data_IF_476114714290
#
_entry.id   IF_476114714290
#
_cell.length_a   1.000
_cell.length_b   1.000
_cell.length_c   1.000
_cell.angle_alpha   90.00
_cell.angle_beta   90.00
_cell.angle_gamma   90.00
#
_symmetry.space_group_name_H-M   'P 1'
#
loop_
_entity.id
_entity.type
_entity.pdbx_description
1 polymer ?
#
# COMPACT_ATOMS: atom_id res chain seq x y z
N UNK A 1 8.68 -12.30 12.25
CA UNK A 1 7.79 -13.03 11.63
C UNK A 1 8.70 -14.27 11.50
N UNK A 2 8.34 -15.61 12.20
CA UNK A 2 9.23 -16.73 11.80
C UNK A 2 9.18 -17.12 10.54
N UNK A 3 9.72 -18.03 9.71
CA UNK A 3 9.77 -18.50 8.89
C UNK A 3 8.99 -19.65 8.74
N UNK A 4 8.78 -20.18 9.85
CA UNK A 4 7.60 -21.22 9.91
C UNK A 4 5.99 -20.94 9.65
N UNK A 5 5.79 -19.69 9.92
CA UNK A 5 4.49 -18.53 9.85
C UNK A 5 4.13 -18.53 8.18
N UNK A 6 5.61 -18.08 7.41
CA UNK A 6 5.66 -17.88 6.33
C UNK A 6 5.16 -19.41 5.05
N UNK A 7 5.80 -20.70 5.79
CA UNK A 7 5.49 -21.66 5.11
C UNK A 7 3.90 -22.28 5.32
N UNK A 8 3.52 -22.26 6.74
CA UNK A 8 2.32 -22.57 6.67
C UNK A 8 1.07 -21.51 5.88
N UNK A 9 1.45 -20.40 5.94
CA UNK A 9 0.52 -19.40 5.08
C UNK A 9 0.46 -19.80 3.62
N UNK A 10 1.82 -19.87 3.07
CA UNK A 10 1.93 -20.89 1.71
C UNK A 10 1.17 -21.47 1.29
N UNK A 11 1.14 -22.77 2.63
CA UNK A 11 0.79 -24.32 2.58
C UNK A 11 -1.08 -23.70 2.46
N UNK A 12 -1.39 -23.08 3.09
CA UNK A 12 -2.60 -23.15 3.48
C UNK A 12 -3.47 -21.98 2.14
N UNK A 13 -2.52 -20.97 1.57
CA UNK A 13 -3.31 -20.62 0.54
C UNK A 13 -2.01 -20.50 -0.78
N UNK A 14 -1.72 -21.25 -1.66
CA UNK A 14 -0.88 -21.29 -2.63
C UNK A 14 -1.05 -20.39 -3.71
N UNK A 15 -2.10 -19.27 -3.61
CA UNK A 15 -2.14 -18.16 -4.99
C UNK A 15 -1.73 -17.12 -3.94
N UNK A 16 -1.50 -17.06 -2.85
CA UNK A 16 -1.04 -15.84 -1.99
C UNK A 16 0.32 -15.68 -1.76
N UNK A 17 0.85 -14.31 -2.07
CA UNK A 17 2.68 -14.13 -2.00
C UNK A 17 2.53 -13.02 -0.82
N UNK A 18 3.04 -13.53 0.26
CA UNK A 18 3.55 -12.91 1.18
C UNK A 18 4.33 -11.70 1.22
N UNK A 19 4.21 -10.37 1.15
CA UNK A 19 5.45 -9.70 0.98
C UNK A 19 5.85 -9.14 2.23
N UNK A 20 6.74 -9.79 2.74
CA UNK A 20 7.28 -9.65 4.12
C UNK A 20 8.31 -8.14 4.01
N UNK A 21 8.10 -7.19 3.99
CA UNK A 21 8.67 -5.59 3.56
C UNK A 21 9.94 -6.29 4.71
N UNK A 22 11.08 -6.76 4.37
CA UNK A 22 12.65 -6.28 4.62
C UNK A 22 12.92 -4.73 4.76
N UNK A 23 12.09 -4.09 5.46
CA UNK A 23 12.28 -2.93 5.82
C UNK A 23 13.70 -2.34 5.69
N UNK A 24 14.65 -2.35 4.81
CA UNK A 24 16.05 -1.56 4.77
C UNK A 24 15.60 -0.55 3.78
N UNK A 25 14.74 0.81 3.63
CA UNK A 25 15.01 1.93 3.17
C UNK A 25 14.61 3.10 3.98
N UNK A 26 15.42 3.85 4.78
CA UNK A 26 15.92 5.15 5.01
C UNK A 26 14.75 5.42 4.47
N UNK A 27 13.54 6.38 5.30
CA UNK A 27 12.83 7.64 5.37
C UNK A 27 13.14 8.52 6.84
N UNK A 28 14.58 8.00 7.19
CA UNK A 28 14.68 9.22 8.21
C UNK A 28 14.91 10.19 7.58
N UNK A 29 14.33 11.69 8.64
CA UNK A 29 14.65 12.81 9.11
C UNK A 29 14.94 13.84 8.37
N UNK A 30 13.49 14.62 7.99
CA UNK A 30 13.37 15.91 8.13
C UNK A 30 12.32 16.39 8.08
N UNK A 31 11.56 16.06 9.10
CA UNK A 31 10.87 17.01 9.97
C UNK A 31 10.84 16.69 11.59
N UNK A 32 10.94 17.94 12.00
CA UNK A 32 10.89 18.21 13.22
C UNK A 32 9.57 18.05 14.21
N UNK A 33 9.81 16.96 15.31
CA UNK A 33 8.31 16.73 16.45
C UNK A 33 7.59 17.91 16.13
N UNK A 34 6.33 17.69 16.17
CA UNK A 34 5.02 18.09 16.54
C UNK A 34 4.42 16.62 17.24
N UNK A 35 4.50 16.96 18.45
CA UNK A 35 4.40 15.81 19.38
C UNK A 35 3.19 14.56 18.74
N UNK A 36 3.04 13.64 19.58
CA UNK A 36 2.50 12.48 19.29
C UNK A 36 1.52 12.00 18.03
N UNK A 37 1.68 11.54 16.95
CA UNK A 37 0.66 11.18 15.92
C UNK A 37 0.28 9.72 16.73
N UNK A 38 -0.61 10.30 17.80
CA UNK A 38 -1.50 9.21 18.74
C UNK A 38 -2.85 8.48 18.00
N UNK A 39 -2.68 7.89 17.05
CA UNK A 39 -3.88 7.09 16.07
C UNK A 39 -4.27 7.82 14.94
N UNK A 40 -3.88 8.42 14.45
CA UNK A 40 -4.12 8.64 12.65
C UNK A 40 -4.38 7.52 11.97
N UNK A 41 -5.80 6.78 12.16
CA UNK A 41 -6.28 6.04 11.71
C UNK A 41 -6.88 6.39 10.29
N UNK A 42 -6.15 5.42 9.34
CA UNK A 42 -6.20 6.10 7.80
C UNK A 42 -7.97 5.49 7.80
N UNK A 43 -8.77 6.70 7.68
CA UNK A 43 -10.30 6.56 7.35
C UNK A 43 -10.42 5.74 6.18
N UNK A 44 -11.70 4.93 5.78
CA UNK A 44 -11.67 3.75 4.62
C UNK A 44 -11.80 4.73 3.33
N UNK A 45 -12.90 5.64 3.48
CA UNK A 45 -13.03 6.70 2.45
C UNK A 45 -11.96 7.22 1.89
N UNK A 46 -10.46 7.52 2.81
CA UNK A 46 -9.77 8.09 2.20
C UNK A 46 -8.63 6.92 1.20
N UNK A 47 -8.64 5.62 1.92
CA UNK A 47 -8.58 4.28 1.15
C UNK A 47 -9.13 4.23 -0.21
N UNK A 48 -10.52 4.38 0.19
CA UNK A 48 -11.16 4.23 -1.04
C UNK A 48 -10.78 5.24 -2.50
N UNK A 49 -10.69 6.50 -1.81
CA UNK A 49 -9.94 7.80 -2.57
C UNK A 49 -9.27 7.34 -3.49
N UNK A 50 -7.75 6.79 -2.76
CA UNK A 50 -6.62 6.57 -3.24
C UNK A 50 -6.81 5.31 -4.02
N UNK A 51 -7.45 3.69 -3.81
CA UNK A 51 -7.63 2.99 -4.49
C UNK A 51 -8.04 3.56 -5.68
N UNK A 52 -9.27 4.46 -6.05
CA UNK A 52 -10.13 4.80 -7.17
C UNK A 52 -8.69 5.77 -7.92
N UNK A 53 -8.18 6.49 -7.55
CA UNK A 53 -7.40 7.55 -8.06
C UNK A 53 -6.31 6.10 -8.89
N UNK A 54 -5.61 5.82 -7.97
CA UNK A 54 -4.56 4.39 -8.30
C UNK A 54 -4.95 3.90 -9.20
N UNK A 55 -5.84 3.07 -9.06
CA UNK A 55 -6.72 2.65 -10.73
C UNK A 55 -6.65 2.97 -11.92
N UNK A 56 -7.45 4.31 -11.97
CA UNK A 56 -7.63 4.99 -12.71
C UNK A 56 -6.11 5.13 -13.19
N UNK A 57 -5.25 5.62 -12.78
CA UNK A 57 -3.72 6.31 -13.42
C UNK A 57 -3.35 4.86 -13.54
N UNK A 58 -2.66 3.78 -12.97
CA UNK A 58 -2.54 2.66 -13.42
C UNK A 58 -3.03 2.22 -14.58
N UNK A 59 -4.75 2.55 -15.09
CA UNK A 59 -5.08 1.80 -16.28
C UNK A 59 -4.59 3.25 -17.38
N UNK A 60 -4.41 4.36 -16.78
CA UNK A 60 -4.37 5.29 -17.80
C UNK A 60 -2.61 5.31 -18.85
N UNK A 61 -1.99 4.52 -17.81
CA UNK A 61 -0.16 4.39 -17.57
C UNK A 61 -0.07 3.12 -18.55
N UNK A 62 -1.21 2.18 -18.69
CA UNK A 62 -1.61 1.09 -19.32
C UNK A 62 -0.98 -0.45 -19.22
N UNK A 63 -1.06 0.29 -17.50
CA UNK A 63 -0.94 -1.02 -16.49
C UNK A 63 -2.56 -1.74 -16.50
N UNK A 64 -2.15 -3.02 -15.83
CA UNK A 64 -3.63 -4.15 -15.02
C UNK A 64 -3.72 -3.55 -13.66
N UNK A 65 -4.82 -2.43 -13.00
CA UNK A 65 -4.63 -2.02 -11.94
C UNK A 65 -5.48 -3.35 -10.94
N UNK A 66 -4.79 -3.52 -9.47
CA UNK A 66 -5.34 -4.31 -8.61
C UNK A 66 -6.59 -4.26 -7.94
N UNK A 67 -7.26 -5.02 -7.34
CA UNK A 67 -8.39 -4.88 -6.53
C UNK A 67 -7.76 -4.58 -5.61
N UNK A 68 -8.25 -3.49 -4.50
CA UNK A 68 -7.55 -3.18 -3.40
C UNK A 68 -8.93 -3.67 -2.14
N UNK A 69 -8.08 -3.55 -1.28
CA UNK A 69 -8.89 -4.61 -0.23
C UNK A 69 -8.23 -4.24 1.21
N UNK A 70 -8.61 -4.04 2.39
CA UNK A 70 -8.50 -3.92 3.63
C UNK A 70 -9.59 -4.83 4.25
N UNK A 71 -9.63 -5.47 5.69
CA UNK A 71 -7.63 -5.36 6.21
C UNK A 71 -7.04 -6.88 5.38
N UNK A 72 -5.53 -7.27 5.62
CA UNK A 72 -5.23 -8.53 5.03
C UNK A 72 -6.17 -9.89 5.67
N UNK A 73 -6.03 -10.94 4.79
CA UNK A 73 -6.91 -11.91 5.72
C UNK A 73 -5.71 -12.84 6.30
N UNK A 74 -4.05 -12.20 6.21
CA UNK A 74 -3.11 -12.65 7.13
C UNK A 74 -3.12 -11.97 8.55
N UNK A 75 -2.76 -12.37 9.18
CA UNK A 75 -2.52 -11.49 10.88
C UNK A 75 -0.99 -11.24 10.75
N UNK A 76 -0.79 -10.37 10.97
CA UNK A 76 0.72 -9.85 11.55
C UNK A 76 1.56 -9.19 9.83
N UNK A 77 0.71 -9.01 8.94
CA UNK A 77 1.48 -8.05 7.60
C UNK A 77 0.55 -7.17 7.52
N UNK A 78 2.01 -5.89 6.84
CA UNK A 78 1.02 -4.78 6.40
C UNK A 78 0.61 -4.43 5.01
N UNK A 79 0.87 -5.61 3.86
CA UNK A 79 -0.06 -5.95 3.08
C UNK A 79 0.07 -7.33 2.24
N UNK A 80 -0.89 -7.75 2.01
CA UNK A 80 -0.83 -9.19 0.94
C UNK A 80 -1.65 -9.35 0.03
N UNK A 81 -0.70 -10.24 -0.99
CA UNK A 81 -1.50 -10.06 -2.66
C UNK A 81 -1.56 -11.78 -3.19
N UNK A 82 -3.00 -11.34 -3.84
CA UNK A 82 -3.97 -13.09 -3.93
C UNK A 82 -3.84 -12.40 -5.53
N UNK A 83 -3.51 -13.68 -6.06
CA UNK A 83 -3.49 -13.81 -8.26
C UNK A 83 -4.77 -14.79 -8.15
N UNK A 84 -5.87 -14.35 -8.61
CA UNK A 84 -7.03 -15.37 -9.20
C UNK A 84 -7.56 -14.92 -10.15
N UNK A 85 -8.26 -16.15 -11.02
CA UNK A 85 -8.44 -15.82 -12.05
C UNK A 85 -7.89 -14.84 -13.30
N UNK A 86 -6.31 -14.10 -13.86
CA UNK A 86 -5.98 -13.23 -14.17
C UNK A 86 -6.51 -12.04 -13.11
N UNK A 87 -6.60 -11.79 -12.42
CA UNK A 87 -7.09 -10.79 -11.49
C UNK A 87 -6.06 -10.63 -10.50
N UNK A 88 -5.36 -9.26 -9.80
CA UNK A 88 -4.59 -9.44 -8.51
C UNK A 88 -5.52 -8.69 -7.59
N UNK A 89 -5.67 -9.03 -6.39
CA UNK A 89 -5.75 -8.38 -5.05
C UNK A 89 -4.64 -8.12 -4.33
N UNK A 90 -4.55 -6.54 -3.64
CA UNK A 90 -4.09 -6.03 -2.89
C UNK A 90 -4.82 -6.25 -1.82
N UNK A 91 -4.36 -6.38 -0.60
CA UNK A 91 -4.67 -5.92 0.93
C UNK A 91 -4.04 -5.76 1.54
N UNK A 92 -4.61 -4.35 2.29
CA UNK A 92 -3.07 -3.40 3.37
C UNK A 92 -3.90 -3.13 4.20
N UNK A 93 -2.90 -3.12 5.58
CA UNK A 93 -3.54 -3.09 6.84
C UNK A 93 -3.69 -1.16 6.99
N UNK A 94 -4.81 -0.93 7.40
CA UNK A 94 -4.96 0.60 7.91
C UNK A 94 -4.61 1.21 9.19
N UNK A 95 -4.98 0.25 10.07
CA UNK A 95 -4.84 0.53 11.72
C UNK A 95 -3.66 0.74 12.15
N UNK A 96 -3.39 1.54 13.21
CA UNK A 96 -2.62 1.89 13.71
C UNK A 96 -0.99 2.42 12.37
N UNK A 97 -1.20 2.58 11.28
CA UNK A 97 -0.45 3.33 10.66
C UNK A 97 -0.55 4.00 9.80
N UNK A 98 0.27 5.22 9.47
CA UNK A 98 -0.28 6.83 9.20
C UNK A 98 -0.17 6.35 7.37
N UNK A 99 -1.09 7.67 6.77
CA UNK A 99 -1.37 7.05 5.29
C UNK A 99 -0.27 7.28 4.30
N UNK A 100 0.61 7.68 4.48
CA UNK A 100 1.76 7.52 3.60
C UNK A 100 2.31 6.21 3.54
N UNK A 101 2.22 5.14 4.81
CA UNK A 101 2.86 3.89 4.64
C UNK A 101 1.62 3.29 3.77
N UNK A 102 0.40 3.49 3.83
CA UNK A 102 -0.87 3.20 3.52
C UNK A 102 -0.54 3.19 1.75
N UNK A 103 -0.52 4.17 1.36
CA UNK A 103 -0.22 5.17 0.05
C UNK A 103 1.15 3.78 -0.52
N UNK A 104 1.88 4.02 0.12
CA UNK A 104 3.12 2.97 0.14
C UNK A 104 3.23 1.80 -0.80
N UNK A 105 2.31 1.04 0.20
CA UNK A 105 2.22 -0.48 0.26
C UNK A 105 1.01 -0.69 -1.24
N UNK A 106 0.13 0.45 -1.38
CA UNK A 106 -0.96 0.66 -2.89
C UNK A 106 -0.19 0.13 -3.92
N UNK A 107 0.64 1.55 -3.47
CA UNK A 107 1.68 1.64 -5.30
C UNK A 107 2.55 0.83 -5.34
N UNK A 108 3.21 -0.13 -4.30
CA UNK A 108 3.41 -1.27 -4.34
C UNK A 108 3.24 -2.42 -4.37
N UNK A 109 1.97 -2.33 -4.70
CA UNK A 109 0.97 -3.51 -4.77
C UNK A 109 0.60 -3.75 -5.94
N UNK A 110 0.66 -2.23 -6.83
CA UNK A 110 0.60 -2.19 -8.42
C UNK A 110 1.47 -2.47 -8.98
N UNK A 111 3.24 -2.19 -8.60
CA UNK A 111 4.13 -2.50 -9.05
C UNK A 111 4.62 -3.83 -9.60
N UNK A 112 3.99 -4.77 -7.94
CA UNK A 112 4.11 -6.23 -7.83
C UNK A 112 2.93 -6.91 -8.51
N UNK A 113 1.84 -6.34 -8.40
CA UNK A 113 0.64 -6.92 -9.00
C UNK A 113 1.47 -6.80 -10.96
N UNK A 114 1.81 -6.14 -11.22
CA UNK A 114 2.22 -5.91 -12.89
C UNK A 114 4.02 -6.50 -12.94
N UNK A 115 4.10 -6.99 -12.45
CA UNK A 115 5.33 -7.33 -12.34
C UNK A 115 6.80 -6.86 -12.62
N UNK A 116 6.43 -5.73 -12.78
CA UNK A 116 7.15 -4.50 -13.28
C UNK A 116 8.29 -4.77 -12.14
N UNK A 117 9.59 -4.26 -12.95
CA UNK A 117 10.99 -4.38 -12.26
C UNK A 117 12.01 -3.11 -13.09
N UNK A 118 13.49 -3.22 -12.18
CA UNK A 118 13.85 -1.97 -12.72
C UNK A 118 13.55 -0.51 -13.18
N UNK A 119 13.88 -0.30 -14.31
CA UNK A 119 13.69 1.14 -14.53
C UNK A 119 11.92 1.52 -14.75
N UNK A 120 11.29 0.33 -14.90
CA UNK A 120 9.81 0.71 -15.42
C UNK A 120 9.39 0.55 -14.32
N UNK A 121 9.80 0.13 -13.19
CA UNK A 121 8.88 -0.35 -11.94
C UNK A 121 9.38 1.30 -10.60
N UNK A 122 10.46 1.71 -11.18
CA UNK A 122 11.12 3.26 -10.20
C UNK A 122 10.13 4.22 -11.39
N UNK A 123 9.99 4.24 -12.48
CA UNK A 123 9.12 5.21 -13.12
C UNK A 123 7.60 4.92 -12.93
N UNK A 124 7.29 4.18 -12.94
CA UNK A 124 5.61 3.70 -11.89
C UNK A 124 5.45 4.04 -10.40
N UNK A 125 6.17 3.92 -9.78
CA UNK A 125 6.33 4.43 -8.42
C UNK A 125 6.09 6.12 -8.57
N UNK A 126 7.00 6.71 -9.25
CA UNK A 126 7.32 7.64 -9.70
C UNK A 126 6.22 8.58 -9.78
N UNK A 127 5.45 8.46 -11.02
CA UNK A 127 4.30 8.52 -11.52
C UNK A 127 2.57 8.18 -10.71
N UNK A 128 2.72 7.20 -10.06
CA UNK A 128 1.87 7.18 -9.22
C UNK A 128 2.07 7.56 -7.38
N UNK A 129 3.07 7.88 -7.16
CA UNK A 129 3.26 8.84 -5.91
C UNK A 129 2.69 10.37 -6.45
N UNK A 130 3.08 11.17 -7.57
CA UNK A 130 2.49 12.08 -8.40
C UNK A 130 0.79 12.44 -8.49
N UNK A 131 0.67 11.04 -8.59
CA UNK A 131 -1.35 11.05 -8.66
C UNK A 131 -1.89 11.05 -7.11
N UNK A 132 -1.24 10.79 -6.25
CA UNK A 132 -1.89 10.73 -4.74
C UNK A 132 -1.51 12.25 -3.70
N UNK A 133 -0.57 12.69 -4.24
CA UNK A 133 0.05 13.86 -3.04
C UNK A 133 -1.09 14.51 -2.65
N UNK A 134 -2.13 14.85 -3.85
CA UNK A 134 -3.06 16.27 -2.95
C UNK A 134 -3.65 15.23 -1.99
N UNK A 135 -4.07 14.23 -2.06
CA UNK A 135 -4.55 13.32 -0.52
C UNK A 135 -3.82 13.33 0.33
N UNK A 136 -2.23 13.26 0.57
CA UNK A 136 -1.57 13.58 1.54
C UNK A 136 -1.97 15.34 2.28
N UNK A 137 -1.69 16.33 1.12
CA UNK A 137 -2.06 17.74 1.46
C UNK A 137 -3.54 17.64 2.32
N UNK A 138 -4.68 16.99 1.77
CA UNK A 138 -5.90 17.16 2.04
C UNK A 138 -5.86 16.64 3.87
N UNK A 139 -4.83 15.56 4.04
CA UNK A 139 -5.23 15.33 5.67
C UNK A 139 -4.73 16.09 6.76
N UNK A 140 -3.95 16.97 6.40
CA UNK A 140 -2.93 18.41 7.26
C UNK A 140 -4.09 19.17 7.29
N UNK A 141 -4.87 19.26 6.56
CA UNK A 141 -5.62 20.26 6.49
C UNK A 141 -7.32 20.34 7.34
N UNK A 142 -7.24 18.84 6.95
CA UNK A 142 -8.52 18.21 8.33
C UNK A 142 -8.37 18.41 9.59
N UNK A 143 -7.02 18.22 10.03
CA UNK A 143 -6.26 17.89 10.90
C UNK A 143 -6.28 18.94 12.11
N UNK A 144 -6.14 20.24 11.32
CA UNK A 144 -6.15 21.52 12.20
C UNK A 144 -7.92 22.14 12.69
N UNK A 145 -8.48 21.51 12.21
CA UNK A 145 -10.31 21.92 12.48
C UNK A 145 -10.94 21.31 13.33
N UNK A 146 -9.87 20.52 14.52
CA UNK A 146 -10.87 19.58 15.27
C UNK A 146 -10.25 20.03 16.76
#
# INVERSE_FOLDING_TARGET
MSEDILREITVRYPSVIICVMTSTSTYETRLVATRDSALVTVRYSQFASAARILASQAHRYGLRPPGFRSPPRIVGVDRSLRRFNNRVVVSVLLRGRPFAAVLSDMIEGVVVANELTGRNAENTRTFLWSSVESLLVSDEAQTRVA
#
